data_IF_523286353664
#
_entry.id   IF_523286353664
#
_cell.length_a   1.000
_cell.length_b   1.000
_cell.length_c   1.000
_cell.angle_alpha   90.00
_cell.angle_beta   90.00
_cell.angle_gamma   90.00
#
_symmetry.space_group_name_H-M   'P 1'
#
loop_
_entity.id
_entity.type
_entity.pdbx_description
1 polymer ?
#
# COMPACT_ATOMS: atom_id res chain seq x y z
N UNK A 1 -0.76 -4.68 -10.56
CA UNK A 1 -0.16 -4.00 -8.92
C UNK A 1 0.64 -4.97 -8.42
N UNK A 2 0.41 -6.03 -7.76
CA UNK A 2 0.85 -6.71 -6.79
C UNK A 2 2.23 -7.00 -7.83
N UNK A 3 2.50 -8.00 -9.02
CA UNK A 3 3.52 -8.08 -9.39
C UNK A 3 4.38 -7.51 -9.59
N UNK A 4 3.91 -5.72 -9.80
CA UNK A 4 5.21 -5.32 -10.61
C UNK A 4 5.64 -5.12 -9.13
N UNK A 5 5.16 -4.53 -8.01
CA UNK A 5 5.47 -4.16 -6.94
C UNK A 5 6.73 -5.12 -6.01
N UNK A 6 6.06 -6.57 -6.34
CA UNK A 6 6.95 -7.89 -5.88
C UNK A 6 8.27 -7.66 -6.65
N UNK A 7 8.15 -7.29 -7.76
CA UNK A 7 9.36 -7.31 -8.95
C UNK A 7 10.69 -6.54 -8.43
N UNK A 8 10.28 -5.01 -8.19
CA UNK A 8 11.03 -4.04 -7.58
C UNK A 8 11.63 -4.49 -6.27
N UNK A 9 10.68 -5.01 -5.55
CA UNK A 9 11.27 -5.88 -4.14
C UNK A 9 12.13 -6.13 -4.41
N UNK A 10 12.28 -7.32 -5.44
CA UNK A 10 13.07 -8.51 -5.51
C UNK A 10 14.36 -7.43 -6.04
N UNK A 11 14.24 -6.70 -6.99
CA UNK A 11 15.43 -5.52 -7.69
C UNK A 11 16.52 -5.15 -6.55
N UNK A 12 15.46 -4.55 -5.71
CA UNK A 12 16.21 -3.48 -4.32
C UNK A 12 16.64 -4.31 -3.61
N UNK A 13 16.31 -5.51 -3.24
CA UNK A 13 16.66 -6.16 -2.31
C UNK A 13 17.94 -6.69 -3.07
N UNK A 14 18.54 -6.68 -4.09
CA UNK A 14 19.89 -7.29 -4.61
C UNK A 14 20.86 -6.66 -4.88
N UNK A 15 20.32 -5.15 -4.98
CA UNK A 15 21.49 -4.01 -5.56
C UNK A 15 21.44 -3.14 -4.40
N UNK A 16 20.84 -2.00 -4.24
CA UNK A 16 21.10 -0.70 -3.30
C UNK A 16 20.52 -0.24 -2.41
N UNK A 17 21.03 -0.08 -1.15
CA UNK A 17 19.85 0.77 -0.12
C UNK A 17 19.33 2.31 -0.55
N UNK A 18 20.00 2.80 -0.94
CA UNK A 18 19.03 3.59 -1.61
C UNK A 18 17.82 3.11 -2.38
N UNK A 19 17.85 2.52 -3.33
CA UNK A 19 16.70 2.07 -3.83
C UNK A 19 15.82 1.03 -3.07
N UNK A 20 15.98 0.96 -1.90
CA UNK A 20 15.06 0.19 -1.25
C UNK A 20 14.66 1.15 0.12
N UNK A 21 15.43 2.50 -0.07
CA UNK A 21 14.76 3.86 0.52
C UNK A 21 13.61 4.26 -0.57
N UNK A 22 13.53 4.21 -1.79
CA UNK A 22 12.91 5.17 -2.60
C UNK A 22 11.60 3.99 -2.78
N UNK A 23 11.72 2.68 -2.67
CA UNK A 23 11.13 1.99 -2.55
C UNK A 23 9.76 1.93 -1.64
N UNK A 24 10.92 1.96 -0.02
CA UNK A 24 9.89 2.82 1.17
C UNK A 24 9.20 3.65 0.94
N UNK A 25 9.51 5.14 0.34
CA UNK A 25 8.87 6.26 0.20
C UNK A 25 7.53 5.73 -0.70
N UNK A 26 7.67 5.01 -1.93
CA UNK A 26 6.78 5.37 -3.22
C UNK A 26 5.85 4.12 -2.45
N UNK A 27 6.17 3.46 -1.78
CA UNK A 27 4.76 2.40 -0.91
C UNK A 27 4.08 3.65 -0.17
N UNK A 28 4.69 4.06 1.10
CA UNK A 28 4.40 5.00 1.80
C UNK A 28 3.54 6.19 1.05
N UNK A 29 3.66 6.54 -0.03
CA UNK A 29 2.89 8.01 -0.66
C UNK A 29 1.78 7.06 -0.98
N UNK A 30 1.79 5.75 -1.67
CA UNK A 30 0.71 4.79 -2.71
C UNK A 30 -0.13 4.80 -1.29
N UNK A 31 0.27 4.26 -0.22
CA UNK A 31 -0.93 4.43 0.92
C UNK A 31 -1.62 5.59 1.49
N UNK A 32 -0.78 6.61 1.28
CA UNK A 32 -1.61 7.63 1.71
C UNK A 32 -2.43 8.25 0.41
N UNK A 33 -2.24 7.72 -0.54
CA UNK A 33 -3.80 7.70 -1.73
C UNK A 33 -4.73 6.86 -1.63
N UNK A 34 -4.11 5.47 -0.85
CA UNK A 34 -5.40 4.96 -0.77
C UNK A 34 -5.87 4.63 0.41
N UNK A 35 -5.78 5.46 1.65
CA UNK A 35 -6.43 5.92 2.41
C UNK A 35 -7.28 7.29 2.04
N UNK A 36 -6.82 7.67 1.20
CA UNK A 36 -7.59 8.98 0.51
C UNK A 36 -9.17 8.65 -0.28
N UNK A 37 -8.79 7.40 -0.88
CA UNK A 37 -9.72 6.79 -1.51
C UNK A 37 -10.74 5.55 -0.90
N UNK A 38 -10.24 4.83 0.50
CA UNK A 38 -11.13 4.58 1.63
C UNK A 38 -12.22 5.76 2.74
N UNK A 39 -11.26 6.95 2.73
CA UNK A 39 -12.25 8.23 3.30
C UNK A 39 -13.37 8.33 2.19
N UNK A 40 -12.96 8.57 0.66
CA UNK A 40 -13.84 9.02 -0.25
C UNK A 40 -15.14 8.17 -0.16
N UNK A 41 -14.87 6.66 -0.24
CA UNK A 41 -15.88 5.85 -0.01
C UNK A 41 -16.43 5.60 1.39
N UNK A 42 -16.12 5.80 2.51
CA UNK A 42 -16.98 6.18 3.61
C UNK A 42 -18.02 7.26 3.57
N UNK A 43 -17.21 8.42 3.05
CA UNK A 43 -17.81 9.87 2.70
C UNK A 43 -19.10 9.54 1.88
N UNK A 44 -19.10 8.55 0.64
CA UNK A 44 -19.77 8.21 -0.41
C UNK A 44 -21.29 7.22 0.20
N UNK A 45 -20.90 6.65 1.55
CA UNK A 45 -21.49 5.55 2.33
C UNK A 45 -22.17 6.63 2.89
N UNK A 46 -21.65 7.49 3.86
CA UNK A 46 -22.48 8.04 5.31
C UNK A 46 -23.32 9.40 4.15
N UNK A 47 -23.22 9.67 2.86
CA UNK A 47 -23.75 10.97 1.80
C UNK A 47 -24.76 10.18 1.06
N UNK A 48 -24.77 9.16 0.82
CA UNK A 48 -25.40 8.56 -0.46
C UNK A 48 -26.29 7.40 0.13
N UNK A 49 -26.07 6.59 1.66
CA UNK A 49 -26.29 5.29 2.05
C UNK A 49 -25.18 3.89 1.65
N UNK A 50 -25.56 3.11 2.25
CA UNK A 50 -24.84 2.07 1.76
C UNK A 50 -25.40 1.07 0.22
N UNK A 51 -24.40 1.02 -0.31
CA UNK A 51 -25.09 0.13 -1.21
C UNK A 51 -24.21 -1.54 -1.51
N UNK A 52 -24.83 -2.15 -1.95
CA UNK A 52 -23.17 -3.66 -1.93
C UNK A 52 -22.31 -3.69 -2.59
N UNK A 53 -22.59 -2.50 -3.83
CA UNK A 53 -21.34 -2.36 -4.52
C UNK A 53 -19.67 -1.24 -3.58
N UNK A 54 -20.36 0.04 -3.33
CA UNK A 54 -19.58 0.35 -2.24
C UNK A 54 -18.75 -0.54 -1.00
N UNK A 55 -19.78 -1.31 -0.45
CA UNK A 55 -18.94 -2.85 0.46
C UNK A 55 -18.28 -3.17 0.14
N UNK A 56 -18.26 -3.64 -1.15
CA UNK A 56 -16.93 -4.66 -1.86
C UNK A 56 -16.00 -3.65 -2.55
N UNK A 57 -16.22 -2.08 -3.23
CA UNK A 57 -14.99 -1.18 -2.77
C UNK A 57 -14.38 -1.17 -1.82
N UNK A 58 -14.80 -1.07 -0.72
CA UNK A 58 -14.62 -0.56 0.76
C UNK A 58 -13.24 -2.33 0.74
N UNK A 59 -13.76 -3.04 0.67
CA UNK A 59 -13.11 -4.32 1.24
C UNK A 59 -12.07 -4.55 0.33
N UNK A 60 -12.06 -4.36 -0.98
CA UNK A 60 -11.04 -4.53 -1.80
C UNK A 60 -9.18 -3.62 -1.29
N UNK A 61 -10.76 -2.19 -1.06
CA UNK A 61 -9.65 -1.20 -0.95
C UNK A 61 -8.46 -1.44 0.59
N UNK A 62 -9.32 -2.13 1.14
CA UNK A 62 -8.92 -2.29 2.76
C UNK A 62 -8.07 -3.82 2.36
N UNK A 63 -8.48 -4.56 1.13
CA UNK A 63 -7.65 -5.96 1.45
C UNK A 63 -5.96 -5.06 1.33
N UNK A 64 -6.33 -4.44 0.16
CA UNK A 64 -4.99 -3.74 -0.58
C UNK A 64 -4.10 -2.86 0.29
N UNK A 65 -4.81 -1.69 0.63
CA UNK A 65 -4.24 -1.54 2.14
C UNK A 65 -3.21 -2.03 2.94
N UNK A 66 -3.78 -3.29 3.83
CA UNK A 66 -3.15 -4.25 4.27
C UNK A 66 -2.30 -4.73 3.73
N UNK A 67 -2.16 -5.38 2.68
CA UNK A 67 -1.45 -5.81 2.26
C UNK A 67 0.02 -4.47 1.55
N UNK A 68 -0.51 -3.89 1.16
CA UNK A 68 0.80 -2.72 0.84
C UNK A 68 1.67 -1.90 2.45
N UNK A 69 0.43 -1.79 3.57
CA UNK A 69 1.40 -1.81 5.24
C UNK A 69 2.47 -2.70 5.16
N UNK A 70 2.05 -4.25 4.92
CA UNK A 70 3.10 -5.35 5.20
C UNK A 70 4.20 -5.06 4.47
N UNK A 71 4.37 -4.77 3.27
CA UNK A 71 4.89 -4.68 2.28
C UNK A 71 6.08 -3.51 2.65
N UNK A 72 5.32 -2.42 3.22
CA UNK A 72 6.36 -1.26 4.22
C UNK A 72 6.98 -1.73 4.85
N UNK A 73 6.31 -2.49 6.26
CA UNK A 73 6.70 -3.03 7.03
C UNK A 73 8.39 -3.87 6.84
N UNK A 74 7.86 -4.66 6.09
CA UNK A 74 9.13 -5.96 5.60
C UNK A 74 10.23 -4.87 5.10
N UNK A 75 9.96 -4.12 4.05
CA UNK A 75 11.05 -2.82 3.70
C UNK A 75 11.40 -2.11 4.22
N UNK A 76 10.89 -1.71 5.54
CA UNK A 76 11.40 -0.80 6.90
C UNK A 76 12.43 -2.23 7.38
N UNK A 77 12.13 -3.02 8.32
CA UNK A 77 12.82 -3.97 8.84
C UNK A 77 14.03 -4.33 7.86
N UNK A 78 14.10 -4.89 6.16
CA UNK A 78 15.16 -4.96 5.31
C UNK A 78 16.40 -3.64 5.72
N UNK A 79 15.37 -2.90 5.60
CA UNK A 79 16.49 -1.36 6.22
C UNK A 79 17.49 -1.33 7.50
N UNK A 80 16.46 -1.83 8.49
CA UNK A 80 17.29 -1.21 9.81
C UNK A 80 17.77 -2.92 10.10
N UNK A 81 18.08 -4.42 9.63
CA UNK A 81 18.69 -5.42 9.98
C UNK A 81 19.69 -5.40 9.06
N UNK A 82 19.99 -4.45 8.11
CA UNK A 82 21.80 -4.22 7.66
C UNK A 82 22.70 -2.96 8.41
N UNK A 83 22.29 -2.78 9.46
CA UNK A 83 23.05 -1.71 9.65
C UNK A 83 23.32 -3.06 11.47
#
# INVERSE_FOLDING_TARGET
MAVFIKRKKFLALEQNRSELHYLHDSLSQELIRINSELRNIEYRINFFGVTDKLLEEKKEILIFANWLKQEIDETFQTLHKNN
#
